data_IF_222852769549
#
_entry.id   IF_222852769549
#
_cell.length_a   1.000
_cell.length_b   1.000
_cell.length_c   1.000
_cell.angle_alpha   90.00
_cell.angle_beta   90.00
_cell.angle_gamma   90.00
#
_symmetry.space_group_name_H-M   'P 1'
#
loop_
_entity.id
_entity.type
_entity.pdbx_description
1 polymer ?
#
# COMPACT_ATOMS: atom_id res chain seq x y z
N UNK A 1 -14.62 -7.78 0.02
CA UNK A 1 -12.68 -8.54 -0.42
C UNK A 1 -11.46 -7.62 -0.48
N UNK A 2 -10.76 -7.96 0.45
CA UNK A 2 -9.54 -7.14 0.12
C UNK A 2 -9.17 -7.37 -1.14
N UNK A 3 -9.09 -6.77 -1.58
CA UNK A 3 -7.63 -7.25 -3.39
C UNK A 3 -6.25 -6.70 -2.83
N UNK A 4 -5.50 -7.67 -3.45
CA UNK A 4 -3.64 -7.01 -3.42
C UNK A 4 -3.53 -7.06 -4.68
N UNK A 5 -3.03 -6.16 -4.80
CA UNK A 5 -2.40 -5.35 -6.46
C UNK A 5 -1.15 -6.31 -6.80
N UNK A 6 -0.91 -7.22 -7.61
CA UNK A 6 -0.05 -7.56 -8.24
C UNK A 6 1.19 -6.73 -8.97
N UNK A 7 2.42 -7.52 -9.80
CA UNK A 7 3.09 -6.65 -9.78
C UNK A 7 3.44 -7.00 -11.34
N UNK A 8 2.37 -7.81 -12.41
CA UNK A 8 2.25 -7.54 -13.52
C UNK A 8 0.77 -6.29 -14.10
N UNK A 9 0.87 -6.58 -15.48
CA UNK A 9 -0.77 -6.26 -16.09
C UNK A 9 -1.25 -4.95 -15.87
N UNK A 10 -0.38 -3.91 -14.99
CA UNK A 10 -0.91 -2.92 -14.88
C UNK A 10 0.12 -1.36 -14.66
N UNK A 11 -0.34 -0.21 -15.21
CA UNK A 11 0.48 1.15 -15.71
C UNK A 11 0.82 1.33 -14.17
N UNK A 12 0.21 0.89 -12.64
CA UNK A 12 0.69 1.01 -11.58
C UNK A 12 1.66 0.43 -10.90
N UNK A 13 1.81 -1.23 -11.52
CA UNK A 13 2.62 -1.74 -11.13
C UNK A 13 4.16 -1.22 -11.72
N UNK A 14 3.89 -1.34 -13.32
CA UNK A 14 5.35 -0.62 -14.34
C UNK A 14 5.68 0.79 -13.66
N UNK A 15 4.74 1.71 -13.26
CA UNK A 15 5.32 2.70 -12.53
C UNK A 15 6.19 2.46 -11.23
N UNK A 16 5.63 1.75 -10.08
CA UNK A 16 6.50 1.42 -9.28
C UNK A 16 7.40 0.43 -9.04
N UNK A 17 7.43 -0.34 -10.14
CA UNK A 17 8.14 -1.52 -9.81
C UNK A 17 9.66 -1.29 -11.05
N UNK A 18 9.04 -1.05 -12.21
CA UNK A 18 9.88 -0.57 -13.62
C UNK A 18 10.65 0.93 -13.37
N UNK A 19 9.95 1.64 -13.29
CA UNK A 19 10.32 2.97 -13.89
C UNK A 19 10.82 3.54 -12.04
N UNK A 20 9.91 3.36 -11.16
CA UNK A 20 10.61 3.87 -9.72
C UNK A 20 12.00 2.76 -9.08
N UNK A 21 11.80 1.50 -9.20
CA UNK A 21 12.26 0.45 -9.13
C UNK A 21 11.98 0.32 -7.17
N UNK A 22 10.64 0.43 -6.91
CA UNK A 22 10.38 -0.02 -5.83
C UNK A 22 10.58 -1.47 -5.49
N UNK A 23 10.47 -1.94 -4.57
CA UNK A 23 10.73 -3.40 -4.43
C UNK A 23 9.08 -3.86 -4.42
N UNK A 24 8.05 -4.69 -4.88
CA UNK A 24 6.85 -5.34 -4.40
C UNK A 24 7.18 -5.97 -2.87
N UNK A 25 6.23 -6.20 -2.67
CA UNK A 25 6.74 -7.37 -1.59
C UNK A 25 6.24 -8.85 -1.70
N UNK A 26 6.83 -9.76 -1.17
CA UNK A 26 6.99 -11.38 -1.12
C UNK A 26 5.64 -11.69 -1.66
N UNK A 27 4.57 -11.32 -0.95
CA UNK A 27 3.02 -11.33 -0.94
C UNK A 27 2.49 -10.69 -2.00
N UNK A 28 2.84 -9.99 -2.80
CA UNK A 28 2.27 -9.11 -4.20
C UNK A 28 2.21 -10.51 -5.48
N UNK A 29 1.05 -10.54 -5.79
CA UNK A 29 1.14 -12.10 -6.84
C UNK A 29 1.78 -11.46 -8.03
N UNK A 30 3.07 -12.18 -8.44
CA UNK A 30 3.91 -12.25 -9.52
C UNK A 30 3.25 -12.63 -10.83
N UNK A 31 1.96 -13.21 -10.86
CA UNK A 31 1.65 -13.82 -11.92
C UNK A 31 0.11 -13.57 -12.25
N UNK A 32 -0.41 -12.65 -11.25
CA UNK A 32 -1.64 -11.96 -11.35
C UNK A 32 -1.49 -10.63 -11.12
N UNK A 33 -2.51 -10.07 -12.09
CA UNK A 33 -3.19 -8.69 -11.57
C UNK A 33 -3.40 -8.11 -10.42
N UNK A 34 -3.84 -9.07 -9.87
CA UNK A 34 -4.19 -8.71 -8.13
C UNK A 34 -5.03 -10.17 -8.20
N UNK A 35 -5.59 -10.48 -6.91
CA UNK A 35 -5.76 -11.57 -6.00
C UNK A 35 -7.00 -10.80 -4.92
N UNK A 36 -7.63 -11.57 -4.50
CA UNK A 36 -9.26 -11.16 -3.62
C UNK A 36 -9.28 -11.85 -2.40
N UNK A 37 -8.86 -11.59 -1.20
CA UNK A 37 -9.53 -12.36 -0.41
C UNK A 37 -10.27 -11.99 0.70
N UNK A 38 -11.19 -12.73 1.35
CA UNK A 38 -11.62 -12.15 2.68
C UNK A 38 -10.57 -11.75 3.91
N UNK A 39 -11.06 -10.36 4.80
CA UNK A 39 -10.36 -10.27 5.47
C UNK A 39 -9.56 -10.83 6.23
N UNK A 40 -10.50 -12.14 6.68
CA UNK A 40 -9.80 -13.06 7.79
C UNK A 40 -8.82 -13.94 7.25
N UNK A 41 -8.15 -14.29 6.02
CA UNK A 41 -7.65 -15.49 5.00
C UNK A 41 -6.27 -14.58 4.22
N UNK A 42 -6.14 -13.18 4.46
CA UNK A 42 -5.33 -12.54 4.12
C UNK A 42 -3.83 -12.90 4.39
N UNK A 43 -3.48 -13.57 3.79
CA UNK A 43 -1.84 -13.72 4.31
C UNK A 43 -1.03 -12.87 4.71
N UNK A 44 0.50 -12.79 5.60
CA UNK A 44 1.00 -12.07 6.46
C UNK A 44 0.92 -10.90 5.15
N UNK A 45 1.14 -9.67 5.96
CA UNK A 45 1.46 -8.74 5.21
C UNK A 45 3.06 -8.00 5.43
N UNK A 46 3.66 -9.04 5.22
CA UNK A 46 5.53 -8.46 5.32
C UNK A 46 5.80 -7.89 4.75
N UNK A 47 5.79 -6.22 4.84
CA UNK A 47 6.02 -5.37 3.61
C UNK A 47 6.58 -4.23 5.00
N UNK A 48 8.01 -3.15 3.96
CA UNK A 48 8.19 -1.97 5.24
C UNK A 48 6.78 -0.67 5.01
N UNK A 49 5.74 -0.62 3.69
CA UNK A 49 4.94 -0.32 3.46
C UNK A 49 3.58 -0.43 2.49
N UNK A 50 2.74 -0.22 3.42
CA UNK A 50 1.39 -0.30 2.98
C UNK A 50 0.46 1.02 2.02
N UNK A 51 0.26 0.54 1.06
CA UNK A 51 -0.40 1.90 0.42
C UNK A 51 -2.39 1.25 0.15
N UNK A 52 -2.97 2.04 0.52
CA UNK A 52 -4.15 1.18 0.93
C UNK A 52 -5.45 2.41 0.34
N UNK A 53 -6.01 1.78 -0.91
CA UNK A 53 -6.77 2.37 -1.67
C UNK A 53 -8.40 2.25 -1.13
N UNK A 54 -9.66 3.03 -0.62
CA UNK A 54 -10.38 2.73 -0.34
C UNK A 54 -11.16 3.36 -1.52
N UNK A 55 -11.88 2.11 -2.21
CA UNK A 55 -13.11 2.56 -3.21
C UNK A 55 -14.11 3.18 -2.91
N UNK A 56 -14.47 3.71 -1.42
CA UNK A 56 -15.49 4.21 -1.16
C UNK A 56 -15.20 4.81 -0.08
N UNK A 57 -15.54 6.21 0.60
CA UNK A 57 -15.99 6.16 1.98
C UNK A 57 -17.42 5.62 2.36
N UNK A 58 -17.80 4.31 1.63
CA UNK A 58 -18.89 3.64 1.75
C UNK A 58 -18.59 2.97 3.22
N UNK A 59 -20.02 3.09 4.10
CA UNK A 59 -19.76 1.87 5.34
C UNK A 59 -18.71 0.64 5.36
N UNK A 60 -19.42 -0.15 4.26
CA UNK A 60 -19.06 -1.13 4.10
C UNK A 60 -17.44 -1.36 3.56
N UNK A 61 -16.83 -0.48 3.18
CA UNK A 61 -15.37 -0.20 2.61
C UNK A 61 -15.02 -0.30 4.49
N UNK A 62 -14.99 0.67 5.39
CA UNK A 62 -14.71 0.68 6.66
C UNK A 62 -14.98 -0.38 7.15
N UNK A 63 -15.78 -1.24 7.19
CA UNK A 63 -16.15 -2.28 8.22
C UNK A 63 -15.17 -3.32 7.64
N UNK A 64 -14.95 -3.61 6.16
CA UNK A 64 -13.88 -4.43 6.01
C UNK A 64 -12.43 -3.98 6.42
N UNK A 65 -12.00 -2.77 6.94
CA UNK A 65 -10.95 -2.32 7.20
C UNK A 65 -10.93 -2.63 8.68
N UNK A 66 -11.82 -2.20 9.18
CA UNK A 66 -11.94 -2.73 10.50
C UNK A 66 -11.76 -4.56 11.36
N UNK A 67 -12.47 -5.08 10.21
CA UNK A 67 -12.33 -6.60 10.40
C UNK A 67 -10.62 -6.99 10.07
N UNK A 68 -9.91 -6.54 8.81
CA UNK A 68 -8.52 -6.43 8.51
C UNK A 68 -7.56 -6.11 9.39
N UNK A 69 -8.26 -5.14 10.46
CA UNK A 69 -7.38 -4.85 11.62
C UNK A 69 -7.17 -5.33 12.69
N UNK A 70 -8.35 -6.34 12.79
CA UNK A 70 -8.50 -7.40 13.89
C UNK A 70 -7.74 -8.31 13.60
N UNK A 71 -6.92 -8.84 12.26
CA UNK A 71 -6.10 -9.58 11.81
C UNK A 71 -5.20 -9.97 12.71
N UNK A 72 -4.42 -10.93 12.56
CA UNK A 72 -3.02 -10.88 12.67
C UNK A 72 -1.73 -11.07 11.77
N UNK A 73 -2.48 -11.07 10.31
CA UNK A 73 -2.27 -10.49 9.41
C UNK A 73 -1.81 -8.92 8.92
N UNK A 74 -2.54 -8.33 9.47
CA UNK A 74 -2.55 -6.58 10.05
C UNK A 74 -1.81 -5.88 10.88
N UNK A 75 -1.78 -7.50 12.14
CA UNK A 75 -1.37 -6.67 13.81
C UNK A 75 0.37 -7.01 13.41
N UNK A 76 0.85 -8.31 13.03
CA UNK A 76 1.88 -8.74 12.66
C UNK A 76 2.98 -7.84 11.55
N UNK A 77 2.22 -6.97 10.91
CA UNK A 77 2.86 -6.45 9.57
C UNK A 77 3.83 -5.13 10.05
N UNK A 78 4.81 -5.56 9.50
CA UNK A 78 6.03 -4.58 9.31
C UNK A 78 5.57 -2.96 9.44
N UNK A 79 5.09 -2.82 8.28
CA UNK A 79 4.45 -1.47 7.64
C UNK A 79 3.37 -1.12 9.42
N UNK A 80 2.29 -1.91 9.12
CA UNK A 80 1.77 -1.07 10.42
C UNK A 80 2.47 -0.61 11.68
N UNK A 81 3.55 -2.03 12.31
CA UNK A 81 3.96 -1.33 13.22
C UNK A 81 5.06 -0.64 13.45
N UNK A 82 5.85 -0.04 12.31
CA UNK A 82 5.86 1.10 12.04
C UNK A 82 5.32 2.58 11.53
N UNK A 83 4.23 2.43 11.55
CA UNK A 83 3.79 3.51 11.19
C UNK A 83 3.28 3.64 9.61
N UNK A 84 3.91 3.00 8.66
CA UNK A 84 4.30 3.00 7.50
C UNK A 84 2.88 2.87 6.80
N UNK A 85 1.65 2.71 7.04
CA UNK A 85 -0.15 3.12 6.13
C UNK A 85 -0.06 4.02 5.66
N UNK A 86 -0.19 4.57 4.89
CA UNK A 86 -0.76 4.86 3.75
C UNK A 86 -1.79 5.25 3.32
N UNK A 87 -2.97 5.77 3.59
CA UNK A 87 -3.82 6.14 2.62
C UNK A 87 -3.81 6.84 1.32
N UNK A 88 -4.04 5.99 0.21
CA UNK A 88 -3.67 6.74 -1.32
C UNK A 88 -4.59 6.82 -2.02
N UNK A 89 -4.83 8.05 -3.16
CA UNK A 89 -5.53 8.76 -3.93
C UNK A 89 -5.96 7.36 -4.91
N UNK A 90 -6.67 7.03 -5.78
CA UNK A 90 -7.00 6.07 -6.82
C UNK A 90 -6.36 6.09 -7.82
N UNK A 91 -4.59 5.75 -7.48
CA UNK A 91 -3.64 5.41 -7.69
C UNK A 91 -3.64 4.37 -9.31
N UNK A 92 -4.71 3.47 -8.79
CA UNK A 92 -5.18 2.72 -10.21
C UNK A 92 -5.72 3.19 -11.26
N UNK A 93 -6.52 4.09 -11.02
CA UNK A 93 -7.14 5.21 -12.16
C UNK A 93 -6.21 5.80 -12.80
N UNK A 94 -5.39 6.63 -11.49
CA UNK A 94 -4.56 7.68 -12.21
C UNK A 94 -3.88 7.55 -13.33
N UNK A 95 -3.31 6.22 -12.40
CA UNK A 95 -1.73 5.43 -13.34
C UNK A 95 -2.14 5.50 -15.06
N UNK A 96 -2.88 5.56 -15.47
CA UNK A 96 -3.60 5.91 -16.60
C UNK A 96 -3.12 7.00 -17.69
N UNK A 97 -2.80 7.43 -17.30
CA UNK A 97 -2.76 9.10 -17.43
C UNK A 97 -1.18 9.49 -17.12
N UNK A 98 -0.32 10.53 -18.11
CA UNK A 98 0.70 11.03 -17.82
C UNK A 98 0.77 11.96 -16.39
N UNK A 99 -0.71 12.80 -16.83
CA UNK A 99 -0.71 13.45 -15.58
C UNK A 99 -1.14 12.90 -13.98
N UNK A 100 -1.40 11.50 -14.18
CA UNK A 100 -2.03 11.39 -13.15
C UNK A 100 -1.22 10.52 -12.47
N UNK A 101 -0.25 9.87 -13.34
CA UNK A 101 1.32 9.22 -12.75
C UNK A 101 2.40 10.40 -12.33
N UNK A 102 2.50 11.62 -12.74
CA UNK A 102 2.98 12.62 -12.08
C UNK A 102 2.45 12.91 -10.49
N UNK A 103 1.53 12.68 -10.29
CA UNK A 103 0.87 12.86 -9.17
C UNK A 103 1.00 11.98 -8.20
N UNK A 104 0.90 10.79 -8.73
CA UNK A 104 1.47 9.81 -7.79
C UNK A 104 2.48 9.68 -7.08
N UNK A 105 3.39 10.18 -8.36
CA UNK A 105 5.28 10.73 -7.98
C UNK A 105 5.19 11.65 -7.30
N UNK A 106 4.33 12.82 -6.77
CA UNK A 106 4.13 13.95 -5.75
C UNK A 106 4.18 13.25 -4.82
N UNK A 107 2.96 12.21 -4.82
CA UNK A 107 2.01 12.01 -3.30
C UNK A 107 3.56 10.97 -2.75
N UNK A 108 4.20 10.18 -3.43
CA UNK A 108 5.25 8.90 -2.90
C UNK A 108 6.12 10.38 -2.32
N UNK A 109 6.75 11.29 -3.13
CA UNK A 109 8.07 11.99 -2.80
C UNK A 109 7.55 12.95 -1.09
N UNK A 110 6.08 13.12 -1.24
CA UNK A 110 5.23 14.08 0.35
C UNK A 110 5.53 12.97 1.06
N UNK A 111 4.92 11.51 1.06
CA UNK A 111 5.39 10.34 2.08
C UNK A 111 6.74 10.21 2.52
N UNK A 112 7.73 10.19 1.62
CA UNK A 112 9.31 9.99 1.94
C UNK A 112 9.36 11.10 2.57
N UNK A 113 9.18 12.83 2.50
CA UNK A 113 9.56 13.45 3.50
C UNK A 113 9.20 13.54 4.47
N UNK A 114 7.51 12.72 5.00
CA UNK A 114 6.96 12.70 6.06
C UNK A 114 8.07 11.57 7.13
N UNK A 115 8.10 10.74 6.68
CA UNK A 115 8.39 9.48 7.25
C UNK A 115 10.51 10.11 7.25
N UNK A 116 11.00 10.94 6.58
CA UNK A 116 12.51 11.20 6.74
C UNK A 116 12.47 12.26 8.12
N UNK A 117 11.24 13.45 8.11
CA UNK A 117 10.84 14.07 9.06
C UNK A 117 10.71 13.19 10.55
N UNK A 118 10.11 12.62 10.30
CA UNK A 118 9.69 11.75 11.53
C UNK A 118 10.44 11.22 12.13
N UNK A 119 11.38 10.15 11.08
CA UNK A 119 12.60 10.20 11.81
C UNK A 119 13.80 10.82 12.32
N UNK A 120 13.88 12.01 11.48
CA UNK A 120 14.72 12.87 12.25
C UNK A 120 14.39 13.91 13.39
N UNK A 121 13.10 13.77 13.71
CA UNK A 121 12.36 14.25 15.06
C UNK A 121 12.64 13.39 16.16
N UNK A 122 13.30 12.06 15.85
CA UNK A 122 13.78 11.57 17.11
C UNK A 122 12.61 10.90 17.67
N UNK A 123 11.47 10.28 16.46
CA UNK A 123 10.42 9.55 17.24
C UNK A 123 9.93 8.11 16.78
N UNK A 124 11.37 8.02 15.77
CA UNK A 124 11.44 6.29 16.13
C UNK A 124 13.03 6.20 16.43
N UNK A 125 12.48 5.61 18.02
CA UNK A 125 13.58 5.10 18.37
C UNK A 125 14.64 4.35 17.64
N UNK A 126 16.02 4.31 18.23
CA UNK A 126 17.23 3.72 18.26
C UNK A 126 17.03 2.48 18.79
N UNK A 127 17.19 1.11 17.76
CA UNK A 127 17.29 0.17 18.29
C UNK A 127 18.71 -0.54 17.27
#
# INVERSE_FOLDING_TARGET
MIRLQGTINHPLSDLLYTELGLQPAQIAPPEHQWVDYPAERIPLLDTDHLFIHRLSMHPASEKLLRRLKQTSSWNRSPAVLGGNVHDISSWLMMSWTPSGRHRIMDELVHLAEQHAALSHAGLIGQF
#
